data_IF_447893276863
#
_entry.id   IF_447893276863
#
_cell.length_a   1.000
_cell.length_b   1.000
_cell.length_c   1.000
_cell.angle_alpha   90.00
_cell.angle_beta   90.00
_cell.angle_gamma   90.00
#
_symmetry.space_group_name_H-M   'P 1'
#
loop_
_entity.id
_entity.type
_entity.pdbx_description
1 polymer ?
#
# COMPACT_ATOMS: atom_id res chain seq x y z
N UNK A 1 -10.22 -7.91 -17.08
CA UNK A 1 -10.55 -8.80 -15.42
C UNK A 1 -11.92 -9.98 -15.28
N UNK A 2 -11.80 -10.80 -14.67
CA UNK A 2 -12.61 -11.91 -14.85
C UNK A 2 -13.39 -11.89 -13.02
N UNK A 3 -14.49 -11.94 -13.09
CA UNK A 3 -15.35 -11.84 -11.79
C UNK A 3 -14.81 -11.93 -10.54
N UNK A 4 -13.91 -12.49 -10.39
CA UNK A 4 -12.78 -13.49 -9.37
C UNK A 4 -12.30 -11.62 -9.10
N UNK A 5 -11.21 -11.56 -9.86
CA UNK A 5 -10.52 -10.05 -10.13
C UNK A 5 -11.54 -8.72 -9.24
N UNK A 6 -13.17 -8.68 -9.84
CA UNK A 6 -13.83 -7.84 -9.53
C UNK A 6 -13.67 -7.87 -8.14
N UNK A 7 -14.14 -8.98 -7.50
CA UNK A 7 -14.76 -9.19 -6.32
C UNK A 7 -13.29 -8.76 -5.46
N UNK A 8 -12.27 -9.44 -5.79
CA UNK A 8 -10.72 -8.95 -5.23
C UNK A 8 -10.36 -7.44 -5.25
N UNK A 9 -10.62 -6.67 -6.00
CA UNK A 9 -10.60 -5.00 -5.98
C UNK A 9 -11.54 -4.62 -5.06
N UNK A 10 -12.64 -5.05 -5.06
CA UNK A 10 -13.35 -4.86 -3.61
C UNK A 10 -13.29 -4.93 -2.53
N UNK A 11 -12.86 -5.87 -2.51
CA UNK A 11 -12.45 -6.45 -1.14
C UNK A 11 -11.34 -5.01 -0.72
N UNK A 12 -10.48 -4.81 -1.55
CA UNK A 12 -9.09 -4.37 -1.05
C UNK A 12 -9.36 -2.85 -0.72
N UNK A 13 -10.11 -2.02 -1.86
CA UNK A 13 -11.07 -1.30 -2.04
C UNK A 13 -11.64 -0.83 -0.01
N UNK A 14 -12.22 -2.26 -0.13
CA UNK A 14 -12.89 -2.19 1.24
C UNK A 14 -11.82 -1.74 2.65
N UNK A 15 -10.95 -2.92 2.50
CA UNK A 15 -10.07 -2.66 3.48
C UNK A 15 -9.29 -1.24 3.59
N UNK A 16 -8.84 -0.69 2.55
CA UNK A 16 -8.14 0.13 2.06
C UNK A 16 -8.17 1.45 2.51
N UNK A 17 -10.61 1.52 2.16
CA UNK A 17 -10.73 2.48 2.71
C UNK A 17 -11.19 2.80 4.42
N UNK A 18 -11.70 1.45 4.63
CA UNK A 18 -11.24 1.53 6.20
C UNK A 18 -10.22 1.47 7.54
N UNK A 19 -8.99 1.25 6.89
CA UNK A 19 -7.82 0.89 7.50
C UNK A 19 -7.54 2.34 8.13
N UNK A 20 -7.18 3.36 7.33
CA UNK A 20 -6.84 4.89 7.61
C UNK A 20 -8.40 5.63 8.32
N UNK A 21 -8.81 5.22 8.84
CA UNK A 21 -9.78 5.45 9.68
C UNK A 21 -9.22 5.11 11.20
N UNK A 22 -9.17 3.81 11.22
CA UNK A 22 -8.74 3.49 12.68
C UNK A 22 -7.12 3.45 13.04
N UNK A 23 -6.10 3.88 12.08
CA UNK A 23 -5.30 4.40 12.37
C UNK A 23 -5.23 5.55 12.63
N UNK A 24 -5.95 6.08 11.69
CA UNK A 24 -6.17 7.78 12.41
C UNK A 24 -6.27 8.17 13.91
N UNK A 25 -7.94 6.58 14.37
CA UNK A 25 -7.79 6.89 15.80
C UNK A 25 -6.62 6.62 16.51
N UNK A 26 -6.36 5.13 16.32
CA UNK A 26 -4.88 5.41 17.14
C UNK A 26 -3.80 5.98 17.28
N UNK A 27 -3.47 6.73 15.88
CA UNK A 27 -2.73 8.08 15.96
C UNK A 27 -2.99 8.79 16.92
N UNK A 28 -4.28 9.24 17.49
CA UNK A 28 -4.54 10.74 18.62
C UNK A 28 -3.38 10.21 19.52
N UNK A 29 -3.45 8.90 20.32
CA UNK A 29 -2.29 8.55 21.61
C UNK A 29 -1.18 7.85 21.22
N UNK A 30 -0.94 7.48 20.15
CA UNK A 30 0.19 6.81 19.59
C UNK A 30 1.08 7.72 18.85
N UNK A 31 2.87 7.19 18.93
CA UNK A 31 3.45 8.27 18.17
C UNK A 31 3.43 7.00 16.45
N UNK A 32 3.67 7.85 15.38
CA UNK A 32 3.94 7.29 14.32
C UNK A 32 4.55 6.12 14.66
N UNK A 33 5.88 6.29 14.68
CA UNK A 33 6.65 5.12 14.73
C UNK A 33 6.19 3.81 15.69
N UNK A 34 5.87 3.88 16.98
CA UNK A 34 5.35 2.79 17.89
C UNK A 34 4.21 2.19 17.57
N UNK A 35 2.96 2.75 16.65
CA UNK A 35 2.15 2.85 16.06
C UNK A 35 2.41 1.83 14.76
N UNK A 36 3.28 1.85 14.04
CA UNK A 36 3.69 1.49 12.77
C UNK A 36 4.38 -0.15 13.24
N UNK A 37 5.31 0.15 14.24
CA UNK A 37 5.71 -1.31 15.30
C UNK A 37 4.91 -2.12 15.33
N UNK A 38 4.01 -1.92 15.85
CA UNK A 38 2.52 -2.73 16.77
C UNK A 38 2.19 -3.33 15.34
N UNK A 39 1.67 -2.16 14.23
CA UNK A 39 1.44 -3.18 12.97
C UNK A 39 1.85 -4.20 12.54
N UNK A 40 3.33 -3.91 12.31
CA UNK A 40 3.98 -4.36 11.56
C UNK A 40 4.47 -5.79 12.42
N UNK A 41 4.51 -5.80 13.96
CA UNK A 41 4.23 -7.19 14.41
C UNK A 41 3.65 -7.78 14.86
N UNK A 42 2.00 -6.99 15.03
CA UNK A 42 1.26 -7.93 14.75
C UNK A 42 1.05 -8.68 13.16
N UNK A 43 1.43 -8.36 12.10
CA UNK A 43 1.61 -8.64 10.75
C UNK A 43 2.28 -9.86 10.84
N UNK A 44 3.67 -9.57 11.22
CA UNK A 44 4.41 -10.59 11.21
C UNK A 44 4.38 -12.08 12.21
N UNK A 45 3.46 -11.50 12.89
CA UNK A 45 2.94 -12.77 13.78
C UNK A 45 2.00 -13.57 13.38
N UNK A 46 0.90 -13.17 12.53
CA UNK A 46 0.09 -13.76 11.81
C UNK A 46 0.49 -14.63 11.14
N UNK A 47 1.64 -13.37 10.00
CA UNK A 47 1.80 -14.54 9.49
C UNK A 47 3.00 -16.08 9.25
N UNK A 48 3.64 -15.51 10.36
CA UNK A 48 4.55 -16.74 11.45
C UNK A 48 3.75 -17.71 11.86
N UNK A 49 2.46 -17.62 12.46
CA UNK A 49 1.13 -18.51 12.89
C UNK A 49 0.80 -19.16 11.17
N UNK A 50 0.12 -18.53 10.78
CA UNK A 50 -0.29 -19.06 9.10
C UNK A 50 0.94 -20.01 8.53
N UNK A 51 2.17 -19.69 8.20
CA UNK A 51 2.95 -20.25 7.47
C UNK A 51 3.61 -21.29 8.26
N UNK A 52 3.65 -21.40 10.06
CA UNK A 52 3.69 -22.62 10.38
C UNK A 52 2.92 -23.47 10.30
N UNK A 53 1.28 -23.50 10.58
CA UNK A 53 0.04 -23.95 10.53
C UNK A 53 -0.33 -25.01 9.31
N UNK A 54 0.01 -24.00 7.93
CA UNK A 54 0.28 -24.48 6.27
C UNK A 54 1.19 -25.41 6.43
N UNK A 55 2.62 -25.52 6.56
CA UNK A 55 3.51 -26.07 6.21
C UNK A 55 4.32 -25.66 5.31
N UNK A 56 3.65 -23.85 4.74
CA UNK A 56 4.76 -23.82 3.42
C UNK A 56 5.96 -23.11 3.68
N UNK A 57 6.14 -23.14 5.36
CA UNK A 57 7.90 -22.50 4.76
C UNK A 57 8.90 -23.36 4.31
N UNK A 58 8.76 -24.03 3.51
CA UNK A 58 9.93 -24.88 2.63
C UNK A 58 9.21 -24.54 1.55
N UNK A 59 8.08 -23.28 1.00
CA UNK A 59 7.88 -22.83 -0.06
C UNK A 59 8.89 -21.50 -0.04
N UNK A 60 8.47 -21.08 1.39
CA UNK A 60 9.46 -19.68 1.37
C UNK A 60 10.99 -19.61 0.86
N UNK A 61 11.61 -21.04 1.21
CA UNK A 61 12.78 -21.46 1.46
C UNK A 61 13.00 -21.60 0.03
N UNK A 62 12.28 -21.92 -0.50
CA UNK A 62 12.75 -21.59 -2.61
C UNK A 62 12.27 -20.95 -3.37
N UNK A 63 12.35 -19.50 -2.95
CA UNK A 63 12.18 -17.98 -3.18
C UNK A 63 13.64 -18.23 -3.63
N UNK A 64 14.12 -17.51 -5.00
CA UNK A 64 15.66 -17.49 -5.22
C UNK A 64 15.99 -15.63 -4.69
N UNK A 65 16.97 -15.68 -3.98
CA UNK A 65 17.77 -14.36 -3.60
C UNK A 65 17.19 -13.42 -4.15
N UNK A 66 17.49 -13.10 -5.68
CA UNK A 66 17.22 -11.82 -6.14
C UNK A 66 15.43 -11.53 -5.81
N UNK A 67 14.70 -12.30 -5.63
CA UNK A 67 12.82 -12.40 -5.25
C UNK A 67 12.85 -11.95 -3.90
N UNK A 68 13.55 -12.35 -2.75
CA UNK A 68 13.93 -11.87 -1.51
C UNK A 68 14.03 -10.75 -0.77
N UNK A 69 15.56 -10.11 -2.11
CA UNK A 69 16.13 -8.79 -2.18
C UNK A 69 15.14 -7.81 -2.69
N UNK A 70 13.94 -8.08 -3.89
CA UNK A 70 12.77 -7.02 -4.42
C UNK A 70 12.09 -7.10 -2.97
N UNK A 71 11.32 -8.27 -2.89
CA UNK A 71 10.59 -7.86 -1.93
C UNK A 71 10.66 -7.51 -0.65
N UNK A 72 11.96 -7.82 0.06
CA UNK A 72 12.64 -7.03 1.11
C UNK A 72 12.75 -5.62 1.02
N UNK A 73 13.54 -4.73 -0.36
CA UNK A 73 13.05 -3.59 -0.92
C UNK A 73 11.74 -2.91 -0.41
N UNK A 74 11.35 -3.57 -1.49
CA UNK A 74 9.89 -3.27 -1.40
C UNK A 74 8.88 -2.98 0.07
N UNK A 75 9.26 -4.04 1.04
CA UNK A 75 8.97 -4.39 2.56
C UNK A 75 9.63 -2.78 3.38
N UNK A 76 11.08 -2.61 2.91
CA UNK A 76 11.38 -1.14 3.60
C UNK A 76 10.91 0.13 2.63
N UNK A 77 10.39 0.37 1.61
CA UNK A 77 9.99 1.42 1.08
C UNK A 77 8.53 1.83 1.12
N UNK A 78 7.76 0.74 1.38
CA UNK A 78 6.11 0.44 1.32
C UNK A 78 5.99 0.62 3.07
N UNK A 79 6.34 -0.52 3.52
CA UNK A 79 6.29 -1.16 4.84
C UNK A 79 6.71 -0.39 6.11
N UNK A 80 8.06 0.57 5.80
CA UNK A 80 8.87 1.03 6.78
C UNK A 80 8.72 2.31 6.49
N UNK A 81 9.46 2.77 5.40
CA UNK A 81 9.60 4.52 5.01
C UNK A 81 8.09 5.47 4.36
N UNK A 82 7.37 4.54 4.03
CA UNK A 82 6.19 5.00 3.34
C UNK A 82 5.10 5.00 3.96
N UNK A 83 4.81 4.16 5.08
CA UNK A 83 3.89 3.83 6.55
C UNK A 83 4.36 4.69 7.09
N UNK A 84 6.05 4.86 7.72
CA UNK A 84 6.43 6.26 8.43
C UNK A 84 5.56 7.51 8.22
N UNK A 85 6.02 7.58 6.79
CA UNK A 85 5.53 9.41 6.78
C UNK A 85 4.18 9.35 6.40
N UNK A 86 3.56 8.00 5.74
CA UNK A 86 1.89 8.13 5.94
C UNK A 86 1.41 8.29 7.26
N UNK A 87 2.01 7.78 8.04
CA UNK A 87 1.69 7.87 9.42
C UNK A 87 1.70 9.12 10.22
N UNK A 88 2.83 9.39 10.36
CA UNK A 88 2.74 11.17 10.28
C UNK A 88 2.08 11.92 9.80
N UNK A 89 1.86 12.33 8.56
CA UNK A 89 0.74 13.04 7.98
C UNK A 89 -0.27 12.78 8.26
N UNK A 90 -0.77 11.08 8.26
CA UNK A 90 -1.90 10.99 9.09
C UNK A 90 -2.28 11.41 10.69
N UNK A 91 -1.38 11.52 11.25
CA UNK A 91 -1.49 12.35 12.55
C UNK A 91 -1.78 13.82 12.38
N UNK A 92 -1.11 14.10 11.60
CA UNK A 92 -1.36 15.80 11.66
C UNK A 92 -2.50 16.79 10.76
N UNK A 93 -3.32 15.63 10.14
CA UNK A 93 -4.24 16.38 9.23
C UNK A 93 -5.44 15.15 9.26
N UNK A 94 -6.48 16.10 8.61
CA UNK A 94 -8.07 14.87 7.99
C UNK A 94 -7.83 14.05 7.18
N UNK A 95 -8.08 12.88 7.47
CA UNK A 95 -7.98 11.41 6.75
C UNK A 95 -8.54 11.95 5.47
N UNK A 96 -9.79 12.77 5.38
CA UNK A 96 -10.29 12.76 4.18
C UNK A 96 -9.57 13.75 3.08
N UNK A 97 -7.94 14.85 3.78
CA UNK A 97 -7.36 15.41 3.00
C UNK A 97 -6.03 14.39 2.82
N UNK A 98 -5.56 13.78 3.78
CA UNK A 98 -4.57 12.73 3.54
C UNK A 98 -4.67 11.79 2.69
N UNK A 99 -5.74 10.67 2.40
CA UNK A 99 -5.65 9.72 1.79
C UNK A 99 -5.89 10.13 0.51
N UNK A 100 -6.61 10.95 -0.05
CA UNK A 100 -6.62 11.54 -1.66
C UNK A 100 -5.62 12.27 -1.88
N UNK A 101 -4.65 12.80 -1.30
CA UNK A 101 -3.38 13.40 -1.65
C UNK A 101 -2.19 12.01 -1.98
N UNK A 102 -1.94 11.54 -0.90
CA UNK A 102 -1.44 10.48 -0.79
C UNK A 102 -1.48 9.39 -2.17
N UNK A 103 -3.17 9.48 -2.30
CA UNK A 103 -3.74 8.27 -3.33
C UNK A 103 -3.07 9.30 -4.79
N UNK A 104 -1.72 9.80 -5.22
CA UNK A 104 -1.66 10.30 -6.36
C UNK A 104 -0.25 9.46 -6.89
N UNK A 105 0.34 8.65 -5.98
CA UNK A 105 1.22 7.55 -6.05
C UNK A 105 0.91 6.87 -7.38
N UNK A 106 -0.19 6.21 -7.39
CA UNK A 106 -0.31 5.33 -9.17
C UNK A 106 0.18 6.03 -10.16
N UNK A 107 0.34 7.37 -9.86
CA UNK A 107 1.16 8.27 -11.44
C UNK A 107 2.42 7.89 -11.59
N UNK A 108 3.32 7.53 -10.19
CA UNK A 108 4.85 7.82 -10.02
C UNK A 108 4.73 6.06 -10.76
N UNK A 109 3.67 5.27 -10.01
CA UNK A 109 3.55 3.54 -10.80
C UNK A 109 3.05 3.50 -12.59
N UNK A 110 2.79 4.20 -12.95
CA UNK A 110 2.36 4.23 -14.04
C UNK A 110 3.73 4.49 -14.73
N UNK A 111 4.35 5.74 -14.19
CA UNK A 111 5.39 6.44 -14.72
C UNK A 111 6.77 5.15 -15.38
N UNK A 112 6.97 4.73 -13.78
CA UNK A 112 7.94 3.85 -13.60
C UNK A 112 7.62 2.57 -14.22
N UNK A 113 5.94 2.04 -14.89
CA UNK A 113 5.90 0.96 -15.18
C UNK A 113 5.73 1.29 -16.79
N UNK A 114 5.86 2.27 -17.61
CA UNK A 114 6.21 2.96 -18.80
C UNK A 114 8.12 2.91 -19.12
N UNK A 115 8.73 3.27 -17.95
CA UNK A 115 9.75 3.24 -18.02
C UNK A 115 10.60 2.26 -17.73
N UNK A 116 10.18 1.21 -16.53
CA UNK A 116 10.71 0.38 -16.03
C UNK A 116 10.48 -1.45 -16.67
N UNK A 117 8.82 -1.15 -16.71
CA UNK A 117 8.23 -2.51 -17.34
C UNK A 117 8.13 -2.19 -19.11
N UNK A 118 8.56 -1.65 -19.20
CA UNK A 118 7.59 -0.96 -21.09
C UNK A 118 6.66 -1.57 -20.94
N UNK A 119 5.43 -0.69 -19.99
CA UNK A 119 4.20 -1.04 -20.23
C UNK A 119 4.01 0.25 -21.19
N UNK A 120 2.89 -0.45 -22.52
CA UNK A 120 2.57 0.51 -23.78
C UNK A 120 1.41 2.09 -22.69
N UNK A 121 1.71 3.02 -23.31
CA UNK A 121 1.24 4.45 -22.95
C UNK A 121 -0.09 4.35 -23.99
N UNK A 122 -1.40 4.25 -23.49
CA UNK A 122 -2.60 4.51 -24.51
C UNK A 122 -3.29 5.96 -23.90
N UNK A 123 -3.55 6.55 -24.92
CA UNK A 123 -3.93 8.00 -24.54
C UNK A 123 -5.11 7.79 -23.53
N UNK A 124 -5.93 7.09 -23.21
CA UNK A 124 -6.59 6.55 -22.16
C UNK A 124 -6.29 6.68 -21.11
N UNK A 125 -4.78 5.68 -20.71
CA UNK A 125 -4.36 5.70 -19.82
C UNK A 125 -3.96 7.41 -19.12
N UNK A 126 -3.32 8.22 -20.18
CA UNK A 126 -2.66 9.47 -19.75
C UNK A 126 -4.51 10.49 -19.34
N UNK A 127 -4.68 10.06 -19.95
CA UNK A 127 -6.39 10.87 -19.62
C UNK A 127 -6.99 10.63 -18.26
N UNK A 128 -6.88 9.63 -18.07
CA UNK A 128 -7.32 8.84 -16.94
C UNK A 128 -6.59 9.70 -15.70
N UNK A 129 -4.54 9.35 -15.41
CA UNK A 129 -4.01 9.93 -14.80
C UNK A 129 -4.00 11.41 -14.47
N UNK A 130 -4.51 12.20 -15.53
CA UNK A 130 -4.99 13.67 -15.63
C UNK A 130 -6.18 14.06 -14.91
N UNK A 131 -7.44 12.79 -14.69
CA UNK A 131 -8.45 12.56 -14.13
C UNK A 131 -8.08 12.63 -12.48
N UNK A 132 -7.52 11.65 -11.83
CA UNK A 132 -6.95 11.46 -11.19
C UNK A 132 -6.31 12.41 -9.99
N UNK A 133 -5.74 13.13 -10.96
CA UNK A 133 -4.21 14.38 -10.46
C UNK A 133 -5.97 15.59 -10.40
N UNK A 134 -6.52 15.74 -11.29
CA UNK A 134 -7.68 16.58 -10.78
C UNK A 134 -8.46 16.43 -10.23
N UNK A 135 -9.12 15.28 -9.99
CA UNK A 135 -9.64 15.23 -8.93
C UNK A 135 -9.14 15.08 -7.64
N UNK A 136 -7.79 14.88 -7.12
CA UNK A 136 -7.26 14.88 -5.83
C UNK A 136 -7.30 16.01 -5.50
N UNK A 137 -6.85 17.03 -6.55
CA UNK A 137 -6.65 18.48 -6.52
C UNK A 137 -8.09 19.08 -5.75
N UNK A 138 -9.47 18.93 -6.24
CA UNK A 138 -10.99 18.90 -6.09
C UNK A 138 -11.08 18.65 -4.56
N UNK A 139 -10.46 17.67 -4.17
CA UNK A 139 -11.38 17.25 -3.15
C UNK A 139 -10.27 17.73 -1.70
N UNK A 140 -9.40 18.67 -1.98
CA UNK A 140 -8.43 19.16 -1.71
C UNK A 140 -9.06 20.70 -0.44
#
# INVERSE_FOLDING_TARGET
>A
MNIMGWLLMVITVLCWGVSPLLEKEALKRVGPLNGLFIRNLTIFLFFLFYFFCSGRLKEVANISGKEVILFAISGVLAGFLGMYTYFTLLKTAPVSKIVPLVSTYPLITAILGMCILNEEVSLARILGIVLIITGVFLVK
#
